data_IF_835235154886
#
_entry.id   IF_835235154886
#
_cell.length_a   1.000
_cell.length_b   1.000
_cell.length_c   1.000
_cell.angle_alpha   90.00
_cell.angle_beta   90.00
_cell.angle_gamma   90.00
#
_symmetry.space_group_name_H-M   'P 1'
#
loop_
_entity.id
_entity.type
_entity.pdbx_description
1 polymer ?
#
# COMPACT_ATOMS: atom_id res chain seq x y z
N UNK A 1 -11.49 21.21 0.81
CA UNK A 1 -13.08 20.82 0.97
C UNK A 1 -13.72 21.63 0.33
N UNK A 2 -14.27 22.69 0.13
CA UNK A 2 -15.03 23.84 -0.31
C UNK A 2 -15.11 23.35 -1.57
N UNK A 3 -14.10 23.22 -2.68
CA UNK A 3 -14.54 22.30 -3.75
C UNK A 3 -15.28 21.49 -4.04
N UNK A 4 -15.17 20.18 -3.27
CA UNK A 4 -15.94 19.15 -3.70
C UNK A 4 -16.90 19.35 -3.05
N UNK A 5 -17.78 20.10 -2.11
CA UNK A 5 -18.70 20.57 -1.87
C UNK A 5 -19.69 21.13 -2.53
N UNK A 6 -18.79 22.19 -3.41
CA UNK A 6 -19.49 23.25 -4.43
C UNK A 6 -19.70 22.16 -5.75
N UNK A 7 -19.29 20.86 -6.03
CA UNK A 7 -19.54 20.32 -7.29
C UNK A 7 -19.56 18.62 -7.47
N UNK A 8 -19.95 18.13 -6.28
CA UNK A 8 -20.52 16.49 -5.99
C UNK A 8 -21.40 16.07 -7.12
N UNK A 9 -22.65 17.28 -6.79
CA UNK A 9 -24.30 16.96 -7.45
C UNK A 9 -23.66 16.79 -8.61
N UNK A 10 -23.23 17.97 -9.46
CA UNK A 10 -22.46 18.57 -10.66
C UNK A 10 -21.93 17.23 -11.52
N UNK A 11 -21.34 16.45 -10.48
CA UNK A 11 -20.05 15.52 -10.93
C UNK A 11 -21.11 14.22 -10.87
N UNK A 12 -22.21 14.06 -10.22
CA UNK A 12 -22.98 13.13 -10.19
C UNK A 12 -22.64 12.18 -9.25
N UNK A 13 -21.61 12.30 -8.33
CA UNK A 13 -21.39 11.32 -7.42
C UNK A 13 -22.35 11.83 -5.88
N UNK A 14 -22.20 10.35 -5.68
CA UNK A 14 -23.38 10.01 -5.00
C UNK A 14 -23.12 9.10 -3.59
N UNK A 15 -21.36 8.68 -3.68
CA UNK A 15 -20.36 8.52 -2.25
C UNK A 15 -19.25 8.53 -2.84
N UNK A 16 -18.49 8.71 -1.53
CA UNK A 16 -17.27 8.89 -1.70
C UNK A 16 -16.40 8.36 -0.54
N UNK A 17 -15.21 8.14 -0.49
CA UNK A 17 -14.61 7.89 0.52
C UNK A 17 -12.72 8.26 0.35
N UNK A 18 -12.49 8.86 1.28
CA UNK A 18 -11.14 9.56 1.03
C UNK A 18 -10.30 9.67 2.65
N UNK A 19 -9.14 9.66 2.66
CA UNK A 19 -8.04 9.92 3.58
C UNK A 19 -8.48 10.99 4.20
N UNK A 20 -7.37 11.27 5.62
CA UNK A 20 -7.20 12.24 6.08
C UNK A 20 -6.17 13.45 5.31
N UNK A 21 -6.68 14.37 4.36
CA UNK A 21 -6.19 15.24 3.22
C UNK A 21 -5.12 16.04 4.08
N UNK A 22 -3.79 16.28 3.57
CA UNK A 22 -3.56 17.19 4.42
C UNK A 22 -2.28 17.19 5.79
N UNK A 23 -2.80 15.96 6.45
CA UNK A 23 -2.45 15.53 7.86
C UNK A 23 -0.50 15.28 7.71
N UNK A 24 -0.32 14.71 6.02
CA UNK A 24 1.49 14.43 6.47
C UNK A 24 1.99 15.61 6.05
N UNK A 25 2.06 16.75 5.27
CA UNK A 25 2.75 17.42 4.34
C UNK A 25 2.26 18.90 4.66
N UNK A 26 1.35 19.50 5.33
CA UNK A 26 0.86 20.97 5.19
C UNK A 26 0.80 20.96 6.83
N UNK A 27 1.66 20.65 8.06
CA UNK A 27 2.00 21.58 8.75
C UNK A 27 0.62 21.53 9.96
N UNK A 28 -0.56 21.24 9.73
CA UNK A 28 -1.29 21.99 10.28
C UNK A 28 -1.80 20.51 11.19
N UNK A 29 -2.29 20.55 12.39
CA UNK A 29 -2.44 19.33 13.45
C UNK A 29 -3.85 18.67 12.69
N UNK A 30 -3.43 16.95 13.21
CA UNK A 30 -4.53 16.32 12.63
C UNK A 30 -5.79 16.49 13.43
N UNK A 31 -6.08 16.95 14.79
CA UNK A 31 -7.44 17.29 15.35
C UNK A 31 -7.67 18.48 14.29
N UNK A 32 -7.36 19.61 13.86
CA UNK A 32 -7.69 20.78 13.33
C UNK A 32 -8.13 20.14 12.20
N UNK A 33 -7.52 19.46 11.16
CA UNK A 33 -8.14 18.38 10.39
C UNK A 33 -9.28 18.00 10.62
N UNK A 34 -9.38 17.07 11.35
CA UNK A 34 -10.58 16.06 11.85
C UNK A 34 -11.62 17.09 11.74
N UNK A 35 -11.67 17.84 12.62
CA UNK A 35 -12.26 19.24 13.17
C UNK A 35 -12.74 20.02 11.98
N UNK A 36 -12.01 20.29 10.96
CA UNK A 36 -12.23 21.01 9.49
C UNK A 36 -13.04 20.45 8.55
N UNK A 37 -12.98 19.14 8.40
CA UNK A 37 -13.37 18.08 7.81
C UNK A 37 -14.29 17.63 8.08
N UNK A 38 -14.76 17.25 9.35
CA UNK A 38 -16.62 16.70 10.20
C UNK A 38 -17.09 18.41 9.55
N UNK A 39 -16.62 19.38 9.91
CA UNK A 39 -17.45 20.50 9.66
C UNK A 39 -18.05 20.93 8.58
N UNK A 40 -17.50 20.19 7.29
CA UNK A 40 -17.75 20.18 5.94
C UNK A 40 -18.49 19.70 5.32
N UNK A 41 -18.33 18.40 6.07
CA UNK A 41 -18.97 17.18 5.75
C UNK A 41 -20.50 17.12 6.31
N UNK A 42 -20.41 17.39 8.08
CA UNK A 42 -21.45 17.21 8.74
C UNK A 42 -22.75 17.68 7.63
N UNK A 43 -22.76 18.58 7.10
CA UNK A 43 -23.88 19.69 6.22
C UNK A 43 -24.12 19.09 5.20
N UNK A 44 -23.86 17.54 4.44
CA UNK A 44 -23.97 17.14 3.58
C UNK A 44 -24.69 15.80 3.77
N UNK A 45 -25.73 15.86 3.58
CA UNK A 45 -27.22 15.24 4.10
C UNK A 45 -27.49 13.70 2.69
N UNK A 46 -27.23 14.30 1.66
CA UNK A 46 -27.32 13.48 0.64
C UNK A 46 -26.66 12.87 -0.30
N UNK A 47 -25.12 12.34 0.18
CA UNK A 47 -24.13 11.50 -0.50
C UNK A 47 -23.66 10.62 1.23
N UNK A 48 -23.35 9.75 0.34
CA UNK A 48 -22.57 8.64 1.33
C UNK A 48 -21.02 8.96 1.63
N UNK A 49 -20.55 8.95 2.49
CA UNK A 49 -19.30 9.44 2.48
C UNK A 49 -18.38 8.94 3.95
N UNK A 50 -16.97 7.86 3.43
CA UNK A 50 -16.67 7.55 4.84
C UNK A 50 -15.07 8.26 4.45
N UNK A 51 -14.50 8.03 5.63
CA UNK A 51 -13.60 8.92 6.08
C UNK A 51 -12.55 8.17 6.78
N UNK A 52 -11.22 7.56 6.19
CA UNK A 52 -10.50 6.36 6.73
C UNK A 52 -9.62 7.13 7.28
N UNK A 53 -8.64 6.40 8.35
CA UNK A 53 -7.59 6.55 8.93
C UNK A 53 -6.53 5.56 8.25
N UNK A 54 -5.03 5.71 7.60
CA UNK A 54 -4.33 4.93 7.55
C UNK A 54 -3.59 4.44 8.29
N UNK A 55 -3.79 2.91 8.60
CA UNK A 55 -3.26 1.97 9.08
C UNK A 55 -1.93 1.61 8.24
N UNK A 56 -0.64 1.91 8.76
CA UNK A 56 0.89 1.10 8.24
C UNK A 56 0.49 -0.26 8.32
N UNK A 57 -0.09 -0.58 9.52
CA UNK A 57 0.28 -2.40 9.98
C UNK A 57 -1.21 -3.31 9.12
N UNK A 58 -2.30 -2.60 8.28
CA UNK A 58 -2.90 -2.84 7.52
C UNK A 58 -2.21 -3.92 6.38
N UNK A 59 -2.74 -5.47 6.55
CA UNK A 59 -1.98 -6.24 5.00
C UNK A 59 -2.81 -5.59 4.05
N UNK A 60 -2.30 -5.29 3.07
CA UNK A 60 -3.12 -5.33 1.48
C UNK A 60 -2.88 -6.76 1.17
N UNK A 61 -3.43 -7.21 0.01
CA UNK A 61 -3.71 -8.22 -1.06
C UNK A 61 -2.19 -8.64 -1.21
N UNK A 62 -1.49 -7.51 -1.92
CA UNK A 62 -0.12 -7.79 -2.44
C UNK A 62 1.03 -8.23 -1.05
N UNK A 63 0.77 -8.14 0.05
CA UNK A 63 1.56 -8.16 0.75
C UNK A 63 1.07 -9.80 1.41
N UNK A 64 -0.16 -10.12 1.35
CA UNK A 64 -0.37 -11.66 1.60
C UNK A 64 0.52 -12.82 0.68
N UNK A 65 -0.07 -11.93 -0.64
CA UNK A 65 0.82 -12.99 -1.27
C UNK A 65 1.88 -13.41 -1.43
N UNK A 66 2.79 -12.18 -1.20
CA UNK A 66 4.10 -12.48 -0.47
C UNK A 66 4.28 -13.11 0.82
N UNK A 67 3.66 -13.01 1.61
CA UNK A 67 3.58 -14.08 3.26
C UNK A 67 3.24 -15.19 2.54
N UNK A 68 2.30 -15.72 1.59
CA UNK A 68 2.51 -16.66 1.27
C UNK A 68 3.19 -17.31 0.38
N UNK A 69 4.21 -17.08 -0.46
CA UNK A 69 5.00 -17.37 -1.11
C UNK A 69 6.17 -17.82 -0.13
N UNK A 70 6.32 -16.83 0.67
CA UNK A 70 7.55 -17.00 2.13
C UNK A 70 7.42 -18.23 2.84
N UNK A 71 5.95 -18.50 3.17
CA UNK A 71 5.53 -19.37 4.12
C UNK A 71 5.65 -20.81 3.30
N UNK A 72 5.02 -21.20 1.87
CA UNK A 72 4.86 -22.24 1.66
C UNK A 72 6.01 -23.08 1.24
N UNK A 73 7.01 -22.23 0.71
CA UNK A 73 8.52 -22.12 0.09
C UNK A 73 8.66 -23.21 -1.25
N UNK A 74 7.57 -23.20 -1.95
CA UNK A 74 7.67 -23.81 -3.34
C UNK A 74 8.84 -23.29 -4.08
N UNK A 75 8.96 -22.21 -4.35
CA UNK A 75 10.04 -21.45 -5.21
C UNK A 75 11.71 -21.25 -4.17
N UNK A 76 12.48 -22.18 -5.38
CA UNK A 76 13.99 -21.45 -4.82
C UNK A 76 13.95 -19.54 -4.79
N UNK A 77 15.21 -19.69 -4.30
CA UNK A 77 15.70 -18.45 -4.24
C UNK A 77 16.24 -17.71 -5.44
N UNK A 78 16.59 -18.80 -6.66
CA UNK A 78 17.00 -18.89 -8.25
C UNK A 78 15.68 -18.43 -9.21
N UNK A 79 14.47 -19.18 -8.98
CA UNK A 79 13.20 -19.17 -9.08
C UNK A 79 12.79 -17.70 -9.04
N UNK A 80 12.63 -17.22 -7.98
CA UNK A 80 12.49 -15.93 -7.38
C UNK A 80 13.28 -14.62 -8.09
N UNK A 81 14.32 -15.20 -8.32
CA UNK A 81 15.34 -13.79 -8.89
C UNK A 81 14.97 -13.74 -10.49
N UNK A 82 14.59 -14.69 -11.51
CA UNK A 82 14.54 -15.46 -12.03
C UNK A 82 12.96 -14.67 -12.49
N UNK A 83 12.09 -14.94 -11.93
CA UNK A 83 10.88 -14.22 -11.94
C UNK A 83 10.79 -13.05 -11.84
N UNK A 84 11.38 -12.18 -11.10
CA UNK A 84 10.84 -10.61 -10.11
C UNK A 84 12.26 -9.64 -10.56
N UNK A 85 13.50 -10.40 -11.24
CA UNK A 85 14.48 -9.47 -11.58
C UNK A 85 15.34 -9.08 -10.41
N UNK A 86 14.59 -9.75 -8.81
CA UNK A 86 15.37 -9.24 -7.74
C UNK A 86 16.81 -10.49 -7.51
N UNK A 87 18.16 -9.27 -7.32
CA UNK A 87 18.84 -10.54 -7.05
C UNK A 87 18.52 -11.90 -5.53
N UNK A 88 18.88 -12.46 -5.55
CA UNK A 88 18.60 -13.64 -4.66
C UNK A 88 19.13 -12.74 -3.14
N UNK A 89 20.26 -12.29 -2.92
CA UNK A 89 20.76 -11.68 -1.80
C UNK A 89 19.55 -10.67 -1.42
N UNK A 90 19.24 -10.14 -1.85
CA UNK A 90 17.83 -9.23 -1.39
C UNK A 90 16.37 -10.29 -0.68
N UNK A 91 16.50 -10.98 -1.80
CA UNK A 91 15.42 -12.17 -1.64
C UNK A 91 15.63 -13.15 -0.13
N UNK A 92 16.36 -12.95 -0.09
CA UNK A 92 17.35 -13.07 1.73
C UNK A 92 16.55 -11.82 2.58
N UNK A 93 17.31 -10.78 2.37
CA UNK A 93 16.40 -10.09 3.10
C UNK A 93 14.86 -9.20 3.32
N UNK A 94 14.72 -9.91 2.45
CA UNK A 94 12.77 -9.61 2.12
C UNK A 94 12.31 -11.07 2.62
N UNK A 95 12.96 -12.12 2.46
CA UNK A 95 12.76 -13.26 3.75
C UNK A 95 12.64 -13.08 4.98
N UNK A 96 13.40 -12.44 5.29
CA UNK A 96 14.13 -12.47 6.56
C UNK A 96 12.93 -11.33 7.52
N UNK A 97 12.57 -9.80 6.76
CA UNK A 97 12.06 -8.67 6.97
C UNK A 97 10.30 -9.56 6.67
N UNK A 98 9.99 -10.73 5.98
CA UNK A 98 8.64 -11.07 6.26
C UNK A 98 8.87 -11.64 7.34
N UNK A 99 9.54 -12.30 8.15
CA UNK A 99 9.66 -12.99 9.38
C UNK A 99 9.45 -12.33 10.78
N UNK A 100 10.09 -11.10 10.50
CA UNK A 100 9.72 -9.83 11.42
C UNK A 100 8.83 -10.21 11.55
N UNK A 101 8.20 -9.98 13.15
CA UNK A 101 7.14 -9.22 13.38
C UNK A 101 6.38 -8.12 13.51
N UNK A 102 7.66 -7.20 13.28
CA UNK A 102 7.39 -5.88 13.01
C UNK A 102 7.03 -5.92 11.68
N UNK A 103 6.99 -6.70 10.82
CA UNK A 103 6.81 -6.59 9.58
C UNK A 103 5.20 -7.09 9.13
N UNK A 104 4.15 -5.83 9.27
CA UNK A 104 3.05 -6.63 9.18
C UNK A 104 2.19 -5.84 7.81
N UNK A 105 2.83 -5.15 6.97
CA UNK A 105 2.10 -4.98 5.79
C UNK A 105 3.15 -4.35 4.76
N UNK A 106 3.30 -4.12 3.71
CA UNK A 106 3.99 -3.78 2.33
C UNK A 106 4.45 -2.25 2.97
N UNK A 107 3.73 -1.25 3.80
CA UNK A 107 3.99 -0.13 4.06
C UNK A 107 5.37 -0.14 4.91
N UNK A 108 5.19 -1.54 6.15
CA UNK A 108 6.50 -1.81 7.22
C UNK A 108 7.53 -2.47 6.34
N UNK A 109 7.48 -3.46 5.34
CA UNK A 109 8.60 -3.67 4.65
C UNK A 109 9.59 -2.82 3.77
N UNK A 110 8.67 -1.77 3.09
CA UNK A 110 9.31 -0.76 2.13
C UNK A 110 10.22 0.28 2.94
N UNK A 111 9.95 0.41 4.67
CA UNK A 111 10.12 0.91 5.49
C UNK A 111 11.10 0.02 6.28
N UNK A 112 11.44 -1.28 6.55
CA UNK A 112 12.08 -2.03 6.91
C UNK A 112 13.88 -1.95 7.32
N UNK A 113 14.65 -1.40 8.30
CA UNK A 113 15.43 -0.70 8.04
C UNK A 113 16.11 -1.90 9.09
N UNK A 114 17.84 -1.79 8.97
CA UNK A 114 18.85 -2.78 9.74
C UNK A 114 20.03 -1.96 9.40
N UNK A 115 20.76 -1.56 10.24
CA UNK A 115 21.70 -0.90 11.02
C UNK A 115 21.47 0.82 10.28
N UNK A 116 20.41 1.32 10.31
CA UNK A 116 20.67 2.49 9.78
C UNK A 116 19.97 2.42 8.48
N UNK A 117 19.98 1.69 7.75
CA UNK A 117 19.75 1.66 6.14
C UNK A 117 18.73 0.82 5.94
N UNK A 118 17.97 0.79 4.56
CA UNK A 118 16.65 0.76 3.83
C UNK A 118 17.47 -0.70 3.47
N UNK A 119 16.42 -1.59 3.51
CA UNK A 119 17.16 -2.83 3.33
C UNK A 119 17.06 -3.03 1.83
N UNK A 120 15.92 -2.35 1.25
CA UNK A 120 15.26 -2.81 -0.09
C UNK A 120 15.15 -1.68 -1.12
N UNK A 121 16.12 -1.45 -1.67
CA UNK A 121 15.47 -0.02 -2.95
C UNK A 121 14.49 0.46 -3.28
N UNK A 122 14.37 1.57 -3.96
CA UNK A 122 13.44 1.69 -4.86
C UNK A 122 12.94 1.13 -6.27
N UNK A 123 14.13 0.64 -6.99
CA UNK A 123 14.46 -0.28 -7.59
C UNK A 123 13.94 -1.54 -7.03
N UNK A 124 14.08 -2.07 -6.90
CA UNK A 124 13.53 -3.67 -6.12
C UNK A 124 12.62 -3.37 -5.89
N UNK A 125 11.89 -2.16 -5.05
CA UNK A 125 10.48 -2.04 -4.48
C UNK A 125 9.61 -2.45 -5.33
N UNK A 126 9.98 -1.66 -6.80
CA UNK A 126 9.35 -1.41 -7.73
C UNK A 126 9.33 -2.84 -8.96
N UNK A 127 10.01 -3.51 -8.60
CA UNK A 127 10.31 -5.01 -9.24
C UNK A 127 9.54 -5.69 -8.46
N UNK A 128 9.46 -5.76 -6.78
CA UNK A 128 8.85 -6.36 -6.39
C UNK A 128 7.31 -6.15 -6.54
N UNK A 129 6.54 -5.40 -6.51
CA UNK A 129 5.50 -4.87 -6.95
C UNK A 129 4.96 -5.36 -7.90
N UNK A 130 5.78 -5.62 -8.94
CA UNK A 130 5.63 -6.05 -10.45
C UNK A 130 5.68 -7.37 -10.37
N UNK A 131 6.43 -8.18 -10.10
CA UNK A 131 6.15 -9.61 -9.68
C UNK A 131 5.12 -10.34 -9.10
N UNK A 132 4.32 -9.51 -7.81
CA UNK A 132 3.17 -10.09 -6.96
C UNK A 132 2.00 -9.55 -7.79
N UNK A 133 1.71 -8.22 -8.14
CA UNK A 133 0.53 -8.29 -9.26
C UNK A 133 0.55 -9.32 -10.42
N UNK A 134 1.54 -9.90 -11.03
CA UNK A 134 1.12 -10.97 -11.37
C UNK A 134 1.27 -12.16 -11.35
N UNK A 135 1.94 -12.53 -10.02
CA UNK A 135 1.68 -13.60 -9.68
C UNK A 135 0.51 -13.69 -8.88
N UNK A 136 -0.37 -15.22 -9.96
CA UNK A 136 -1.58 -16.11 -9.25
C UNK A 136 -1.33 -17.25 -9.51
N UNK A 137 -2.01 -17.84 -8.06
CA UNK A 137 -1.99 -19.47 -8.93
C UNK A 137 -0.58 -19.82 -8.85
N UNK A 138 0.13 -19.42 -7.77
CA UNK A 138 1.76 -20.30 -8.86
C UNK A 138 2.62 -19.89 -9.82
N UNK A 139 1.52 -19.07 -10.88
CA UNK A 139 2.17 -18.87 -12.16
C UNK A 139 1.85 -17.22 -12.33
N UNK A 140 3.08 -16.52 -13.06
CA UNK A 140 3.60 -15.11 -13.64
C UNK A 140 2.24 -15.09 -15.00
N UNK A 141 1.06 -14.41 -14.60
CA UNK A 141 -0.43 -14.18 -15.73
C UNK A 141 0.62 -13.07 -16.23
N UNK A 142 0.99 -12.69 -17.55
CA UNK A 142 1.03 -11.85 -18.29
C UNK A 142 0.04 -10.99 -18.61
N UNK A 143 -0.33 -10.14 -17.53
CA UNK A 143 -1.29 -8.87 -17.59
C UNK A 143 -0.93 -8.44 -19.15
N UNK A 144 -1.72 -8.02 -20.26
CA UNK A 144 -1.90 -7.21 -21.32
C UNK A 144 -2.10 -5.88 -20.03
N UNK A 145 -1.11 -4.95 -20.32
CA UNK A 145 -1.24 -3.32 -19.78
C UNK A 145 -2.49 -3.07 -19.08
N UNK A 146 -2.38 -2.74 -17.54
CA UNK A 146 -3.15 -2.58 -17.19
C UNK A 146 -2.72 -0.38 -17.46
N UNK A 147 -2.71 -0.53 -18.68
CA UNK A 147 -3.04 1.36 -19.09
C UNK A 147 -3.35 0.88 -20.86
#
# INVERSE_FOLDING_TARGET
>A
MQKFVDNYKKLGISSVAFPWMGAMNGGIPIETIKSLTRKYLSALTDIDIEVYDFDPDVPCAIYKTLVNIVKEKELTLSELEEMSGIKARYWIKIIDAINDEKTKSINNLCHYIVNGKRIIGKTNIERLFVFLTKYKDGKIIEQNSLF
#
